data_IF_903439868418
#
_entry.id   IF_903439868418
#
_cell.length_a   1.000
_cell.length_b   1.000
_cell.length_c   1.000
_cell.angle_alpha   90.00
_cell.angle_beta   90.00
_cell.angle_gamma   90.00
#
_symmetry.space_group_name_H-M   'P 1'
#
loop_
_entity.id
_entity.type
_entity.pdbx_description
1 polymer ?
#
# COMPACT_ATOMS: atom_id res chain seq x y z
N UNK A 1 -20.69 3.08 64.21
CA UNK A 1 -21.73 2.48 63.25
C UNK A 1 -21.51 3.54 62.37
N UNK A 2 -21.29 3.10 61.05
CA UNK A 2 -21.94 2.77 59.64
C UNK A 2 -22.71 3.72 59.52
N UNK A 3 -22.46 4.07 57.91
CA UNK A 3 -22.02 3.65 56.76
C UNK A 3 -21.85 4.20 55.54
N UNK A 4 -20.13 4.25 55.49
CA UNK A 4 -20.08 4.97 53.66
C UNK A 4 -21.23 3.97 52.46
N UNK A 5 -21.90 4.62 51.58
CA UNK A 5 -22.27 4.41 50.50
C UNK A 5 -21.52 4.79 49.45
N UNK A 6 -20.75 3.70 48.87
CA UNK A 6 -20.33 3.28 47.84
C UNK A 6 -20.93 3.34 46.68
N UNK A 7 -21.03 4.80 45.82
CA UNK A 7 -21.18 4.57 44.54
C UNK A 7 -20.37 4.18 43.28
N UNK A 8 -20.12 3.42 43.04
CA UNK A 8 -19.27 2.23 42.38
C UNK A 8 -20.05 2.75 40.70
N UNK A 9 -19.77 3.84 40.11
CA UNK A 9 -20.03 4.11 38.48
C UNK A 9 -19.57 2.85 38.10
N UNK A 10 -20.65 1.86 37.35
CA UNK A 10 -20.16 0.50 36.22
C UNK A 10 -20.39 1.57 35.24
N UNK A 11 -18.86 1.55 34.65
CA UNK A 11 -19.19 2.21 33.10
C UNK A 11 -18.32 0.58 32.84
N UNK A 12 -19.30 -0.21 33.01
CA UNK A 12 -19.19 -1.23 31.78
C UNK A 12 -20.54 -1.02 30.59
N UNK A 13 -19.82 -0.41 29.86
CA UNK A 13 -20.32 -0.06 28.29
C UNK A 13 -18.91 -0.85 27.39
N UNK A 14 -18.05 -1.74 27.94
CA UNK A 14 -17.58 -2.29 26.51
C UNK A 14 -18.42 -2.76 25.88
N UNK A 15 -19.52 -2.41 25.13
CA UNK A 15 -19.97 -2.99 24.43
C UNK A 15 -18.98 -3.83 22.95
N UNK A 16 -18.74 -4.67 23.64
CA UNK A 16 -17.86 -5.68 22.89
C UNK A 16 -18.74 -5.94 21.36
N UNK A 17 -18.49 -5.65 20.58
CA UNK A 17 -19.45 -5.58 19.01
C UNK A 17 -19.06 -7.30 18.80
N UNK A 18 -20.26 -7.82 18.88
CA UNK A 18 -20.10 -9.23 18.92
C UNK A 18 -20.03 -9.24 17.13
N UNK A 19 -18.36 -9.76 16.60
CA UNK A 19 -18.32 -9.89 15.00
C UNK A 19 -18.86 -11.29 15.25
N UNK A 20 -19.80 -10.99 13.97
CA UNK A 20 -20.57 -12.55 13.34
C UNK A 20 -19.50 -12.71 12.09
N UNK A 21 -18.83 -13.37 12.09
CA UNK A 21 -18.19 -13.97 10.93
C UNK A 21 -18.91 -14.33 9.68
N UNK A 22 -19.61 -12.58 8.73
CA UNK A 22 -20.10 -13.22 7.80
C UNK A 22 -19.62 -13.77 6.71
N UNK A 23 -18.49 -14.40 6.70
CA UNK A 23 -18.39 -15.41 5.47
C UNK A 23 -18.88 -16.92 5.40
N UNK A 24 -19.10 -17.45 4.28
CA UNK A 24 -20.24 -18.66 4.45
C UNK A 24 -19.53 -19.63 4.44
N UNK A 25 -19.88 -20.90 5.02
CA UNK A 25 -19.30 -21.91 4.73
C UNK A 25 -18.74 -22.51 3.80
N UNK A 26 -19.29 -21.81 2.56
CA UNK A 26 -19.10 -22.17 1.37
C UNK A 26 -17.58 -21.40 0.54
N UNK A 27 -17.55 -20.69 1.09
CA UNK A 27 -16.30 -19.70 1.06
C UNK A 27 -15.11 -20.18 2.10
N UNK A 28 -15.48 -20.65 3.29
CA UNK A 28 -14.42 -20.68 3.81
C UNK A 28 -13.60 -22.19 3.19
N UNK A 29 -14.26 -23.37 2.61
CA UNK A 29 -14.14 -24.14 2.25
C UNK A 29 -13.39 -23.67 0.81
N UNK A 30 -13.29 -23.18 0.31
CA UNK A 30 -13.17 -22.51 -1.26
C UNK A 30 -11.99 -22.19 -1.19
N UNK A 31 -11.34 -21.00 -0.02
CA UNK A 31 -10.30 -20.00 0.56
C UNK A 31 -9.65 -20.49 1.85
N UNK A 32 -9.13 -22.19 1.89
CA UNK A 32 -8.71 -22.39 3.06
C UNK A 32 -7.67 -21.38 3.46
N UNK A 33 -7.08 -20.59 3.51
CA UNK A 33 -6.39 -19.34 3.83
C UNK A 33 -7.29 -18.04 4.81
N UNK A 34 -8.20 -18.38 5.02
CA UNK A 34 -9.22 -17.48 5.60
C UNK A 34 -9.31 -17.20 6.83
N UNK A 35 -8.42 -18.32 7.83
CA UNK A 35 -7.88 -18.25 9.01
C UNK A 35 -6.66 -17.52 9.04
N UNK A 36 -5.88 -17.64 8.47
CA UNK A 36 -4.59 -16.68 8.09
C UNK A 36 -5.23 -15.47 8.22
N UNK A 37 -5.73 -14.78 7.27
CA UNK A 37 -6.68 -13.60 7.45
C UNK A 37 -6.33 -13.01 8.46
N UNK A 38 -7.85 -14.12 8.96
CA UNK A 38 -8.27 -13.76 10.57
C UNK A 38 -7.18 -13.73 11.76
N UNK A 39 -5.94 -14.90 11.66
CA UNK A 39 -5.05 -14.38 12.36
C UNK A 39 -4.74 -12.71 12.99
N UNK A 40 -4.23 -13.07 11.33
CA UNK A 40 -3.40 -11.54 11.18
C UNK A 40 -4.09 -10.51 12.05
N UNK A 41 -5.38 -10.06 11.79
CA UNK A 41 -6.22 -8.92 11.94
C UNK A 41 -6.42 -9.51 13.09
N UNK A 42 -6.58 -10.26 13.98
CA UNK A 42 -6.64 -10.94 15.40
C UNK A 42 -5.48 -10.22 16.42
N UNK A 43 -3.99 -10.43 15.74
CA UNK A 43 -2.71 -9.99 16.24
C UNK A 43 -2.96 -8.28 16.43
N UNK A 44 -3.46 -7.84 15.44
CA UNK A 44 -3.49 -6.42 15.41
C UNK A 44 -4.69 -5.61 16.12
N UNK A 45 -5.87 -6.90 16.44
CA UNK A 45 -6.73 -6.53 17.28
C UNK A 45 -6.14 -6.39 18.90
N UNK A 46 -5.26 -7.38 19.35
CA UNK A 46 -4.77 -7.13 20.50
C UNK A 46 -3.42 -6.89 20.72
N UNK A 47 -2.68 -6.39 19.76
CA UNK A 47 -1.13 -5.33 20.31
C UNK A 47 -2.00 -4.00 19.93
N UNK A 48 -3.02 -3.46 19.31
CA UNK A 48 -2.48 -1.76 18.84
C UNK A 48 -3.55 -1.24 20.21
N UNK A 49 -4.44 -1.97 20.66
CA UNK A 49 -5.04 -0.91 21.79
C UNK A 49 -4.25 -1.32 23.04
N UNK A 50 -3.66 -2.16 23.36
CA UNK A 50 -2.28 -2.05 24.71
C UNK A 50 -1.44 -1.26 24.85
N UNK A 51 -1.01 -0.29 23.34
CA UNK A 51 -0.28 0.76 23.41
C UNK A 51 -0.96 1.74 24.31
N UNK A 52 0.33 1.86 25.05
CA UNK A 52 -0.49 3.25 26.13
C UNK A 52 -0.57 4.67 25.41
N UNK A 53 0.51 4.56 24.44
CA UNK A 53 0.84 6.17 23.58
C UNK A 53 -0.58 6.26 22.63
N UNK A 54 -1.63 5.70 22.45
CA UNK A 54 -2.31 5.29 21.48
C UNK A 54 -3.10 6.53 22.38
N UNK A 55 -4.26 6.86 21.78
CA UNK A 55 -5.12 7.96 22.63
C UNK A 55 -6.54 6.98 22.05
N UNK A 56 -7.48 7.11 23.29
CA UNK A 56 -8.83 6.75 22.68
C UNK A 56 -9.56 6.96 21.44
N UNK A 57 -9.24 7.88 20.69
CA UNK A 57 -9.65 8.14 19.38
C UNK A 57 -9.24 7.40 18.42
N UNK A 58 -7.89 7.56 18.75
CA UNK A 58 -6.73 6.63 17.94
C UNK A 58 -6.77 4.94 17.68
N UNK A 59 -7.64 4.31 18.73
CA UNK A 59 -7.76 3.08 19.08
C UNK A 59 -9.20 2.96 18.45
N UNK A 60 -10.20 3.87 18.68
CA UNK A 60 -11.55 3.70 18.00
C UNK A 60 -11.30 3.73 16.61
N UNK A 61 -10.49 4.80 15.61
CA UNK A 61 -10.27 4.95 14.48
C UNK A 61 -10.16 3.63 14.01
N UNK A 62 -8.67 3.05 14.84
CA UNK A 62 -7.96 2.00 14.14
C UNK A 62 -8.82 0.81 14.13
N UNK A 63 -9.79 0.15 15.39
CA UNK A 63 -10.61 -0.86 15.06
C UNK A 63 -11.58 -1.01 14.14
N UNK A 64 -12.01 0.55 13.88
CA UNK A 64 -13.18 0.89 12.58
C UNK A 64 -12.13 0.14 11.59
N UNK A 65 -11.31 0.91 11.00
CA UNK A 65 -10.43 0.60 10.20
C UNK A 65 -10.41 -0.97 10.06
N UNK A 66 -9.75 -2.02 10.68
CA UNK A 66 -9.72 -2.94 10.78
C UNK A 66 -11.12 -4.16 10.31
N UNK A 67 -12.07 -3.27 10.93
CA UNK A 67 -13.58 -3.89 11.05
C UNK A 67 -14.04 -3.54 9.81
N UNK A 68 -13.64 -2.74 8.74
CA UNK A 68 -13.91 -2.23 7.46
C UNK A 68 -13.33 -2.96 6.17
N UNK A 69 -11.93 -3.65 6.58
CA UNK A 69 -10.94 -4.25 5.86
C UNK A 69 -11.34 -5.90 5.63
N UNK A 70 -11.61 -6.24 6.99
CA UNK A 70 -12.53 -7.84 7.28
C UNK A 70 -14.08 -7.76 6.51
N UNK A 71 -14.70 -6.75 6.96
CA UNK A 71 -16.25 -6.56 5.94
C UNK A 71 -15.79 -7.00 4.67
N UNK A 72 -14.59 -6.03 4.03
CA UNK A 72 -14.36 -5.92 2.65
C UNK A 72 -13.87 -7.23 2.15
N UNK A 73 -13.04 -8.14 2.47
CA UNK A 73 -12.34 -9.15 2.58
C UNK A 73 -13.85 -10.03 2.35
N UNK A 74 -14.65 -10.52 3.49
CA UNK A 74 -15.94 -11.22 3.28
C UNK A 74 -16.41 -11.03 1.88
N UNK A 75 -16.60 -9.75 2.19
CA UNK A 75 -17.77 -9.28 0.70
C UNK A 75 -17.05 -10.32 -0.52
N UNK A 76 -15.56 -9.73 -0.61
CA UNK A 76 -15.24 -10.28 -2.19
C UNK A 76 -15.30 -11.66 -1.84
N UNK A 77 -14.97 -12.30 -0.76
CA UNK A 77 -14.74 -14.43 -0.81
C UNK A 77 -16.25 -14.70 -1.43
N UNK A 78 -17.22 -13.85 -0.43
CA UNK A 78 -18.32 -14.69 -0.57
C UNK A 78 -19.00 -14.14 -2.21
N UNK A 79 -19.04 -13.05 -2.52
CA UNK A 79 -19.13 -12.40 -3.98
C UNK A 79 -18.57 -13.67 -4.95
N UNK A 80 -17.19 -14.07 -5.29
CA UNK A 80 -16.22 -15.03 -6.33
C UNK A 80 -17.07 -16.50 -5.99
N UNK A 81 -17.17 -16.58 -4.98
CA UNK A 81 -17.90 -18.33 -4.64
C UNK A 81 -19.56 -18.07 -5.18
N UNK A 82 -20.11 -17.18 -4.81
CA UNK A 82 -21.44 -16.72 -5.33
C UNK A 82 -21.52 -16.39 -6.93
N UNK A 83 -20.12 -16.14 -7.32
CA UNK A 83 -20.25 -15.76 -8.93
C UNK A 83 -19.05 -16.46 -9.46
N UNK A 84 -19.21 -17.54 -9.93
CA UNK A 84 -18.16 -18.92 -10.32
C UNK A 84 -17.91 -18.34 -11.40
N UNK A 85 -17.83 -17.25 -12.49
CA UNK A 85 -17.64 -16.49 -13.41
C UNK A 85 -16.29 -16.12 -13.43
N UNK A 86 -15.95 -15.31 -11.84
CA UNK A 86 -14.61 -14.80 -11.30
C UNK A 86 -13.64 -16.06 -11.96
N UNK A 87 -13.38 -17.32 -11.43
CA UNK A 87 -12.83 -18.29 -11.02
C UNK A 87 -12.55 -18.69 -12.41
N UNK A 88 -13.29 -18.35 -13.47
CA UNK A 88 -12.64 -18.68 -15.32
C UNK A 88 -12.41 -17.27 -16.01
N UNK A 89 -12.23 -16.15 -14.87
CA UNK A 89 -11.54 -15.22 -15.51
C UNK A 89 -9.75 -15.21 -15.47
N UNK A 90 -9.52 -15.02 -16.55
CA UNK A 90 -7.66 -15.04 -16.53
C UNK A 90 -7.36 -13.96 -16.38
N UNK A 91 -5.29 -14.04 -15.41
CA UNK A 91 -4.50 -12.68 -15.92
C UNK A 91 -4.41 -12.47 -16.85
N UNK A 92 -3.91 -11.13 -17.83
CA UNK A 92 -3.68 -11.43 -19.02
C UNK A 92 -1.71 -11.76 -19.13
N UNK A 93 -1.68 -12.96 -19.99
CA UNK A 93 -0.51 -13.53 -20.17
C UNK A 93 0.54 -13.08 -20.19
N UNK A 94 0.78 -11.63 -20.78
CA UNK A 94 2.29 -10.82 -20.26
C UNK A 94 2.59 -10.92 -19.12
N UNK A 95 2.00 -10.81 -18.05
CA UNK A 95 1.31 -10.90 -16.45
C UNK A 95 1.49 -9.25 -16.17
N UNK A 96 1.67 -8.97 -14.97
CA UNK A 96 1.27 -7.71 -14.48
C UNK A 96 2.35 -6.50 -14.77
N UNK A 97 2.22 -5.31 -14.64
CA UNK A 97 3.77 -4.55 -14.54
C UNK A 97 3.56 -3.55 -13.22
N UNK A 98 4.31 -4.10 -12.28
CA UNK A 98 4.11 -4.09 -11.22
C UNK A 98 5.55 -2.37 -10.98
N UNK A 99 5.09 -1.81 -10.31
CA UNK A 99 6.39 -0.76 -9.29
C UNK A 99 6.27 -1.29 -8.17
N UNK A 100 7.57 -1.82 -7.65
CA UNK A 100 7.70 -1.76 -6.66
C UNK A 100 9.31 -1.02 -5.94
N UNK A 101 9.09 -1.03 -4.75
CA UNK A 101 10.58 -0.04 -4.48
C UNK A 101 9.84 1.14 -3.36
N UNK A 102 11.09 1.51 -2.76
CA UNK A 102 10.74 2.39 -1.06
C UNK A 102 9.45 3.53 -1.82
N UNK A 103 8.92 3.86 -0.54
CA UNK A 103 7.86 5.22 -1.15
C UNK A 103 9.14 6.23 -0.91
N UNK A 104 8.54 7.28 -1.76
CA UNK A 104 9.03 8.89 -1.35
C UNK A 104 10.10 8.75 -3.03
N UNK A 105 10.53 7.60 -3.50
CA UNK A 105 11.05 7.56 -4.75
C UNK A 105 11.42 7.74 -6.09
N UNK A 106 9.51 8.50 -6.35
CA UNK A 106 8.86 9.08 -7.50
C UNK A 106 8.15 8.00 -7.47
N UNK A 107 7.28 7.19 -7.36
CA UNK A 107 6.52 5.93 -7.85
C UNK A 107 5.10 6.13 -8.29
N UNK A 108 4.40 7.52 -7.43
CA UNK A 108 3.35 7.74 -7.90
C UNK A 108 3.30 8.67 -9.16
N UNK A 109 4.67 9.64 -9.80
CA UNK A 109 4.79 10.31 -10.95
C UNK A 109 4.63 8.98 -11.91
N UNK A 110 5.55 8.21 -11.72
CA UNK A 110 5.77 6.87 -12.46
C UNK A 110 4.18 6.21 -12.60
N UNK A 111 3.87 5.79 -12.15
CA UNK A 111 2.27 4.95 -11.66
C UNK A 111 1.32 5.68 -12.80
N UNK A 112 0.88 7.06 -12.13
CA UNK A 112 -0.17 8.31 -13.08
C UNK A 112 0.08 7.73 -14.53
N UNK A 113 1.60 8.29 -15.28
CA UNK A 113 2.15 8.19 -16.50
C UNK A 113 1.92 6.67 -16.95
N UNK A 114 2.52 5.75 -16.83
CA UNK A 114 1.84 4.21 -16.96
C UNK A 114 0.77 4.32 -17.14
N UNK A 115 -0.51 4.69 -16.37
CA UNK A 115 -1.75 4.24 -16.17
C UNK A 115 -2.30 5.30 -17.49
N UNK A 116 -1.59 6.23 -18.28
CA UNK A 116 -1.90 6.80 -19.01
C UNK A 116 -2.25 5.86 -20.53
N UNK A 117 -1.72 4.00 -20.43
CA UNK A 117 -1.56 3.40 -21.47
C UNK A 117 -3.09 3.47 -21.63
N UNK A 118 -3.83 3.49 -22.86
CA UNK A 118 -5.91 3.28 -23.18
C UNK A 118 -5.67 1.73 -22.55
N UNK A 119 -4.43 0.23 -23.27
CA UNK A 119 -4.70 -0.63 -22.87
C UNK A 119 -4.20 -1.38 -21.59
N UNK A 120 -3.59 -0.87 -20.90
CA UNK A 120 -3.88 -1.41 -19.47
C UNK A 120 -4.70 -0.59 -18.28
N UNK A 121 -4.73 -1.82 -17.65
CA UNK A 121 -5.77 -1.40 -16.13
C UNK A 121 -5.21 -1.39 -14.48
N UNK A 122 -5.26 0.17 -14.33
CA UNK A 122 -5.01 0.02 -12.82
C UNK A 122 -6.16 0.01 -11.27
N UNK A 123 -5.86 -0.50 -10.78
CA UNK A 123 -7.21 -0.46 -9.93
C UNK A 123 -7.69 1.23 -9.83
N UNK A 124 -8.79 1.46 -9.25
CA UNK A 124 -9.19 2.85 -8.76
C UNK A 124 -9.29 2.50 -7.71
N UNK A 125 -9.21 4.02 -6.65
CA UNK A 125 -9.18 3.69 -5.04
C UNK A 125 -10.73 3.32 -5.01
N UNK A 126 -11.80 3.67 -5.71
CA UNK A 126 -13.26 3.35 -5.61
C UNK A 126 -13.63 1.84 -5.83
N UNK A 127 -12.70 1.18 -6.87
CA UNK A 127 -12.95 -0.39 -7.11
C UNK A 127 -12.17 -1.12 -5.86
N UNK A 128 -11.61 -0.38 -5.02
CA UNK A 128 -10.68 -0.93 -3.42
C UNK A 128 -11.52 -0.44 -2.70
N UNK A 129 -12.08 0.36 -2.19
CA UNK A 129 -12.89 0.99 -1.16
C UNK A 129 -14.35 1.39 -1.03
N UNK A 130 -14.98 1.41 -2.22
CA UNK A 130 -17.05 1.96 -2.30
C UNK A 130 -17.12 1.04 -2.67
N UNK A 131 -17.96 0.56 -2.29
CA UNK A 131 -18.93 -0.34 -3.13
C UNK A 131 -18.22 -1.56 -4.03
N UNK A 132 -17.09 -2.42 -3.69
CA UNK A 132 -16.45 -3.35 -4.01
C UNK A 132 -17.17 -4.16 -4.52
N UNK A 133 -18.20 -4.91 -3.86
CA UNK A 133 -19.00 -5.64 -4.90
C UNK A 133 -20.87 -5.18 -4.63
N UNK A 134 -21.16 -5.92 -6.29
CA UNK A 134 -20.75 -6.30 -7.34
C UNK A 134 -20.06 -4.95 -7.46
N UNK A 135 -18.64 -5.56 -8.75
CA UNK A 135 -17.55 -4.78 -8.92
C UNK A 135 -18.50 -3.93 -10.38
N UNK A 136 -18.33 -2.87 -10.43
CA UNK A 136 -19.19 -1.93 -11.35
C UNK A 136 -17.79 -1.51 -12.57
N UNK A 137 -18.12 -1.54 -13.45
CA UNK A 137 -17.80 -1.35 -15.35
C UNK A 137 -17.20 0.15 -15.13
N UNK A 138 -16.17 0.14 -15.55
CA UNK A 138 -15.87 1.80 -15.80
C UNK A 138 -16.67 2.38 -16.87
N UNK A 139 -17.46 1.84 -17.91
CA UNK A 139 -18.05 1.99 -18.69
C UNK A 139 -19.35 2.13 -18.34
N UNK A 140 -19.75 2.19 -17.07
CA UNK A 140 -21.06 2.14 -16.05
C UNK A 140 -21.17 3.86 -15.57
N UNK A 141 -21.31 5.13 -16.03
CA UNK A 141 -20.86 6.44 -15.62
C UNK A 141 -21.68 6.31 -14.46
N UNK A 142 -22.80 5.94 -14.07
CA UNK A 142 -24.50 6.14 -13.04
C UNK A 142 -23.41 5.58 -12.20
N UNK A 143 -22.60 4.23 -11.99
CA UNK A 143 -22.19 3.56 -10.47
C UNK A 143 -20.90 3.94 -10.22
N UNK A 144 -20.28 4.64 -11.26
CA UNK A 144 -18.80 5.50 -11.20
C UNK A 144 -19.15 6.44 -10.63
N UNK A 145 -19.66 7.63 -11.12
CA UNK A 145 -20.68 8.52 -10.07
C UNK A 145 -21.29 8.58 -8.63
N UNK A 146 -21.95 7.47 -9.02
CA UNK A 146 -22.42 6.88 -7.08
C UNK A 146 -21.01 6.38 -6.28
N UNK A 147 -20.29 6.04 -6.85
CA UNK A 147 -19.18 5.70 -6.07
C UNK A 147 -18.13 7.05 -5.76
N UNK A 148 -18.03 7.74 -6.14
CA UNK A 148 -17.41 9.14 -6.56
C UNK A 148 -18.37 10.06 -5.90
N UNK A 149 -19.39 9.90 -5.63
CA UNK A 149 -20.27 11.33 -4.93
C UNK A 149 -20.16 10.94 -3.08
N UNK A 150 -20.17 9.56 -3.50
CA UNK A 150 -20.38 8.56 -1.46
C UNK A 150 -18.79 8.82 -1.30
N UNK A 151 -17.53 9.24 -1.71
CA UNK A 151 -16.20 9.69 -1.76
C UNK A 151 -16.48 11.17 -1.35
N UNK A 152 -16.84 12.09 -2.03
CA UNK A 152 -16.79 13.07 -1.69
C UNK A 152 -17.60 13.49 -0.31
N UNK A 153 -18.80 12.68 -0.44
CA UNK A 153 -19.57 12.89 0.97
C UNK A 153 -18.68 12.51 2.35
N UNK A 154 -17.45 11.57 2.38
CA UNK A 154 -16.85 11.17 3.19
C UNK A 154 -15.42 12.00 3.86
N UNK A 155 -15.30 12.81 2.70
CA UNK A 155 -14.29 13.53 2.29
C UNK A 155 -15.21 15.26 3.21
N UNK A 156 -15.89 15.41 3.07
CA UNK A 156 -16.46 16.70 3.26
C UNK A 156 -16.76 16.88 4.99
N UNK A 157 -16.82 15.23 5.48
CA UNK A 157 -17.08 15.20 7.02
C UNK A 157 -15.95 14.96 7.26
N UNK A 158 -14.64 14.54 6.65
CA UNK A 158 -13.12 14.24 7.32
C UNK A 158 -12.13 15.89 7.08
N UNK A 159 -12.41 16.49 6.36
CA UNK A 159 -11.63 17.57 6.01
C UNK A 159 -11.68 18.44 7.60
N UNK A 160 -13.04 18.35 7.97
CA UNK A 160 -13.20 19.01 9.62
C UNK A 160 -12.32 18.46 10.30
N UNK A 161 -11.98 17.56 10.56
CA UNK A 161 -11.80 15.96 11.34
C UNK A 161 -9.77 15.98 11.45
N UNK A 162 -9.39 16.28 10.56
CA UNK A 162 -7.37 16.04 10.39
C UNK A 162 -6.83 16.78 9.33
N UNK A 163 -5.41 17.02 9.87
CA UNK A 163 -4.60 17.53 9.19
C UNK A 163 -4.19 16.26 8.25
N UNK A 164 -4.49 15.23 8.48
CA UNK A 164 -3.72 13.71 7.66
C UNK A 164 -4.64 13.49 6.17
N UNK A 165 -6.12 14.02 6.34
CA UNK A 165 -7.00 13.73 5.56
C UNK A 165 -6.31 14.29 4.18
N UNK A 166 -6.09 16.07 4.86
CA UNK A 166 -5.33 16.63 3.89
C UNK A 166 -4.30 16.69 2.89
N UNK A 167 -3.44 15.89 4.15
CA UNK A 167 -1.77 15.47 3.70
C UNK A 167 -1.85 13.69 2.56
N UNK A 168 -2.79 13.48 2.92
CA UNK A 168 -2.95 12.03 1.98
C UNK A 168 -3.92 12.19 0.91
N UNK A 169 -5.06 13.00 0.96
CA UNK A 169 -5.46 13.71 -0.06
C UNK A 169 -4.54 14.06 -1.25
N UNK A 170 -3.62 15.16 -0.79
CA UNK A 170 -2.41 16.21 -1.66
C UNK A 170 -1.84 14.69 -1.87
N UNK A 171 -1.34 13.90 -1.36
CA UNK A 171 -0.31 12.93 -1.54
C UNK A 171 -0.63 11.98 -2.81
N UNK A 172 -2.23 11.78 -3.18
CA UNK A 172 -3.22 11.34 -4.07
C UNK A 172 -3.73 11.77 -4.54
N UNK A 173 -3.75 13.22 -4.98
CA UNK A 173 -4.50 14.49 -4.95
C UNK A 173 -5.55 14.02 -6.89
N UNK A 174 -5.52 11.86 -7.33
CA UNK A 174 -6.41 12.16 -8.24
C UNK A 174 -6.86 10.71 -7.59
N UNK A 175 -8.20 10.71 -6.71
CA UNK A 175 -8.70 9.55 -6.35
C UNK A 175 -9.02 8.45 -7.26
N UNK A 176 -8.69 8.73 -9.01
CA UNK A 176 -8.99 8.19 -9.58
C UNK A 176 -7.82 6.77 -9.88
N UNK A 177 -7.18 6.83 -10.07
CA UNK A 177 -5.98 5.41 -9.52
C UNK A 177 -4.93 5.24 -8.00
N UNK A 178 -5.47 4.15 -7.72
CA UNK A 178 -4.85 3.73 -6.56
C UNK A 178 -3.33 2.65 -6.63
N UNK A 179 -3.10 2.36 -5.39
CA UNK A 179 -2.19 1.67 -4.51
C UNK A 179 -2.95 0.66 -4.61
N UNK A 180 -2.37 -0.61 -5.15
CA UNK A 180 -3.33 -2.07 -4.71
C UNK A 180 -2.96 -2.50 -3.36
N UNK A 181 -2.02 -1.65 -2.57
CA UNK A 181 -2.27 -2.16 -1.22
C UNK A 181 -3.29 -1.86 -0.46
N UNK A 182 -4.55 -1.02 -1.16
CA UNK A 182 -5.99 -1.49 -0.58
C UNK A 182 -6.22 -2.96 -0.34
N UNK A 183 -5.79 -3.74 -1.47
CA UNK A 183 -6.38 -5.21 -1.59
C UNK A 183 -5.37 -5.85 -0.64
N UNK A 184 -3.83 -5.26 -0.54
CA UNK A 184 -3.02 -6.02 -0.02
C UNK A 184 -3.39 -6.14 1.49
N UNK A 185 -4.07 -5.17 2.11
CA UNK A 185 -4.67 -4.69 3.41
C UNK A 185 -5.95 -5.63 3.74
N UNK A 186 -6.86 -5.74 2.98
CA UNK A 186 -7.66 -6.73 2.96
C UNK A 186 -7.57 -8.10 3.36
N UNK A 187 -6.39 -8.48 2.75
CA UNK A 187 -5.86 -9.77 3.24
C UNK A 187 -5.08 -9.86 4.67
N UNK A 188 -5.08 -8.81 5.15
CA UNK A 188 -4.86 -8.64 6.18
C UNK A 188 -2.94 -8.15 6.63
N UNK A 189 -2.63 -7.67 5.21
CA UNK A 189 -1.17 -7.32 5.01
C UNK A 189 -0.83 -5.80 4.94
N UNK A 190 -0.80 -5.36 6.78
CA UNK A 190 -1.23 -4.32 7.02
C UNK A 190 0.30 -3.80 7.86
N UNK A 191 1.73 -3.58 6.81
CA UNK A 191 3.01 -2.96 7.24
C UNK A 191 3.09 -1.36 7.60
N UNK A 192 1.98 -0.69 6.67
CA UNK A 192 2.15 0.71 7.22
C UNK A 192 1.86 1.16 8.81
N UNK A 193 1.47 0.58 9.41
CA UNK A 193 1.05 0.88 11.11
C UNK A 193 2.03 0.21 11.96
N UNK A 194 3.62 0.33 11.20
CA UNK A 194 4.45 -0.12 11.94
C UNK A 194 4.80 0.59 13.07
N UNK A 195 4.60 2.38 13.46
CA UNK A 195 4.23 2.39 14.60
C UNK A 195 2.85 2.55 16.07
N UNK A 196 1.94 1.67 15.57
CA UNK A 196 1.08 1.66 16.67
C UNK A 196 1.22 0.46 17.47
N UNK A 197 2.03 -0.17 16.91
CA UNK A 197 2.86 -1.46 17.53
C UNK A 197 3.75 -0.74 18.71
N UNK A 198 3.73 -1.42 20.43
CA UNK A 198 4.50 -0.67 21.69
C UNK A 198 5.98 -1.60 21.31
N UNK A 199 5.50 -2.99 21.23
CA UNK A 199 7.07 -3.51 21.66
C UNK A 199 7.59 -3.62 20.38
N UNK A 200 8.89 -4.21 20.06
CA UNK A 200 9.86 -4.68 19.31
C UNK A 200 9.77 -5.79 18.92
N UNK A 201 9.50 -7.42 19.40
CA UNK A 201 9.56 -8.65 19.55
C UNK A 201 8.39 -8.91 19.07
N UNK A 202 7.54 -8.73 19.36
CA UNK A 202 5.83 -9.64 19.21
C UNK A 202 4.80 -8.57 18.99
N UNK A 203 4.91 -8.02 17.73
CA UNK A 203 4.20 -7.30 17.04
C UNK A 203 3.45 -8.24 15.49
N UNK A 204 2.37 -7.76 15.39
CA UNK A 204 2.11 -7.80 13.84
C UNK A 204 3.32 -7.68 12.67
N UNK A 205 3.81 -6.74 12.79
CA UNK A 205 4.94 -6.52 12.28
C UNK A 205 6.23 -7.25 11.88
N UNK A 206 6.30 -8.23 13.28
CA UNK A 206 7.28 -9.17 13.50
C UNK A 206 7.05 -10.07 12.74
N UNK A 207 5.54 -10.80 13.40
CA UNK A 207 4.96 -12.03 12.77
C UNK A 207 4.85 -11.93 11.22
N UNK A 208 4.20 -10.74 10.02
CA UNK A 208 4.29 -10.70 8.89
C UNK A 208 5.69 -10.85 8.53
N UNK A 209 6.76 -10.41 8.70
CA UNK A 209 7.96 -10.12 8.55
C UNK A 209 8.44 -11.91 8.29
N UNK A 210 8.54 -12.93 9.77
CA UNK A 210 9.16 -13.74 10.29
C UNK A 210 8.57 -14.93 10.23
N UNK A 211 7.22 -14.74 10.12
CA UNK A 211 6.06 -16.45 10.39
C UNK A 211 4.65 -16.09 9.50
N UNK A 212 4.48 -15.30 9.06
CA UNK A 212 3.20 -15.41 7.91
C UNK A 212 3.39 -15.93 6.83
N UNK A 213 2.36 -16.66 6.52
CA UNK A 213 2.40 -17.16 4.72
C UNK A 213 1.81 -16.28 4.27
N UNK A 214 2.66 -16.00 2.95
CA UNK A 214 2.87 -14.74 1.83
C UNK A 214 1.93 -15.28 1.25
N UNK A 215 1.71 -16.31 0.58
CA UNK A 215 1.25 -17.05 -0.84
C UNK A 215 -0.27 -16.62 -0.62
N UNK A 216 -0.94 -16.89 0.76
CA UNK A 216 -2.33 -16.57 0.43
C UNK A 216 -2.94 -14.72 0.22
N UNK A 217 -1.76 -13.88 0.45
CA UNK A 217 -2.10 -12.26 0.73
C UNK A 217 -1.92 -12.08 -1.38
N UNK A 218 -1.07 -13.27 -1.91
CA UNK A 218 -1.22 -13.20 -3.52
C UNK A 218 -2.51 -13.93 -4.54
N UNK A 219 -2.84 -15.02 -2.90
CA UNK A 219 -4.19 -15.53 -3.98
C UNK A 219 -5.13 -14.66 -3.44
N UNK A 220 -5.48 -14.41 -2.78
CA UNK A 220 -6.47 -12.76 -2.24
C UNK A 220 -6.40 -11.91 -3.58
N UNK A 221 -5.16 -11.63 -3.58
CA UNK A 221 -5.01 -10.66 -4.29
C UNK A 221 -5.68 -10.80 -5.90
N UNK A 222 -4.84 -11.67 -6.33
CA UNK A 222 -5.30 -12.43 -8.01
C UNK A 222 -7.06 -13.04 -7.42
N UNK A 223 -7.92 -13.43 -6.70
CA UNK A 223 -9.20 -13.43 -6.71
C UNK A 223 -9.42 -11.90 -7.26
N UNK A 224 -9.26 -10.99 -6.17
CA UNK A 224 -9.77 -9.43 -6.75
C UNK A 224 -9.26 -9.19 -7.72
N UNK A 225 -8.54 -9.13 -8.42
CA UNK A 225 -8.04 -8.96 -9.55
C UNK A 225 -8.88 -9.60 -10.89
N UNK A 226 -9.62 -10.89 -10.67
CA UNK A 226 -10.20 -11.62 -11.49
C UNK A 226 -11.56 -11.32 -11.33
N UNK A 227 -11.72 -10.58 -10.18
CA UNK A 227 -13.56 -10.13 -9.85
C UNK A 227 -13.11 -8.68 -10.87
N UNK A 228 -12.26 -8.11 -10.58
CA UNK A 228 -12.36 -6.81 -11.59
C UNK A 228 -12.65 -7.20 -12.86
N UNK A 229 -11.60 -8.27 -13.36
CA UNK A 229 -11.87 -8.69 -14.79
C UNK A 229 -13.15 -9.15 -15.56
N UNK A 230 -14.29 -9.31 -13.91
CA UNK A 230 -15.82 -9.95 -14.71
C UNK A 230 -16.11 -8.54 -15.24
N UNK A 231 -15.43 -7.55 -15.15
CA UNK A 231 -16.56 -6.11 -15.63
C UNK A 231 -15.24 -5.04 -16.62
N UNK A 232 -14.11 -5.48 -16.63
CA UNK A 232 -12.99 -4.63 -17.64
C UNK A 232 -11.97 -5.57 -17.47
N UNK A 233 -11.54 -6.17 -18.11
CA UNK A 233 -9.98 -7.12 -18.48
C UNK A 233 -9.15 -6.05 -19.47
N UNK A 234 -8.46 -5.87 -18.47
CA UNK A 234 -6.92 -4.56 -19.39
C UNK A 234 -6.79 -5.64 -20.87
N UNK A 235 -6.68 -4.76 -21.86
CA UNK A 235 -6.35 -5.55 -23.16
C UNK A 235 -4.55 -5.72 -22.96
N UNK A 236 -3.77 -5.07 -22.25
CA UNK A 236 -2.37 -5.34 -22.32
C UNK A 236 -2.02 -5.89 -20.97
N UNK A 237 -1.82 -5.44 -20.30
CA UNK A 237 -2.02 -5.69 -18.32
C UNK A 237 -2.23 -5.18 -17.49
N UNK A 238 -2.16 -5.77 -16.02
CA UNK A 238 -2.70 -4.78 -15.21
C UNK A 238 -1.63 -4.06 -14.55
N UNK A 239 -1.56 -2.75 -14.16
CA UNK A 239 -0.63 -1.98 -13.60
C UNK A 239 -0.90 -1.66 -12.72
N UNK A 240 -0.31 -2.22 -11.38
CA UNK A 240 0.15 -2.41 -10.03
C UNK A 240 1.30 -1.51 -9.64
N UNK A 241 1.08 -1.02 -7.94
CA UNK A 241 1.71 -0.16 -7.40
C UNK A 241 1.96 -0.69 -5.88
N UNK A 242 2.72 -0.91 -5.22
CA UNK A 242 2.68 -1.36 -3.56
C UNK A 242 3.89 -1.28 -3.04
N UNK A 243 4.42 -0.36 -2.33
CA UNK A 243 5.94 -0.55 -1.24
C UNK A 243 5.61 -2.05 -0.48
N UNK A 244 4.71 -1.98 -0.48
CA UNK A 244 4.61 -3.73 0.08
C UNK A 244 4.77 -4.66 -0.04
N UNK A 245 5.26 -4.72 -1.67
CA UNK A 245 5.44 -5.51 -2.90
C UNK A 245 7.21 -6.02 -2.23
N UNK A 246 7.60 -5.11 -1.61
CA UNK A 246 9.14 -5.11 -1.27
C UNK A 246 9.17 -6.68 0.27
N UNK A 247 8.35 -6.75 0.33
CA UNK A 247 8.37 -7.70 1.26
C UNK A 247 8.43 -9.06 1.31
N UNK A 248 7.65 -9.59 -0.32
CA UNK A 248 7.24 -10.59 -0.43
C UNK A 248 7.09 -10.86 -2.06
N UNK A 249 8.56 -10.34 -2.65
CA UNK A 249 8.54 -9.94 -4.19
C UNK A 249 8.94 -11.73 -4.43
N UNK A 250 9.42 -12.62 -3.98
CA UNK A 250 9.43 -13.99 -4.02
C UNK A 250 8.14 -14.69 -4.24
N UNK A 251 7.73 -14.20 -3.20
CA UNK A 251 6.00 -14.98 -3.37
C UNK A 251 5.08 -14.21 -4.39
N UNK A 252 5.51 -12.83 -4.90
CA UNK A 252 4.72 -12.65 -5.61
C UNK A 252 5.20 -12.86 -7.23
N UNK A 253 6.31 -13.01 -7.69
CA UNK A 253 7.31 -14.10 -8.63
C UNK A 253 6.49 -15.16 -8.84
N UNK A 254 6.03 -15.79 -7.73
CA UNK A 254 5.36 -17.11 -8.17
C UNK A 254 4.01 -17.27 -8.07
N UNK A 255 3.62 -16.01 -7.74
CA UNK A 255 2.33 -16.23 -7.97
C UNK A 255 1.86 -15.46 -9.75
N UNK A 256 2.73 -14.67 -9.85
CA UNK A 256 2.95 -13.63 -11.10
C UNK A 256 4.15 -14.02 -11.73
N UNK A 257 4.16 -15.52 -12.57
CA UNK A 257 5.68 -15.89 -13.23
C UNK A 257 6.23 -14.64 -14.28
N UNK A 258 5.26 -14.29 -14.88
CA UNK A 258 5.70 -13.26 -15.94
C UNK A 258 5.39 -11.87 -15.53
N UNK A 259 5.62 -11.54 -14.58
CA UNK A 259 5.56 -9.80 -13.29
C UNK A 259 6.48 -9.26 -14.17
N UNK A 260 6.06 -7.70 -14.83
CA UNK A 260 7.29 -7.06 -14.60
C UNK A 260 7.18 -5.86 -13.90
N UNK A 261 8.88 -6.21 -13.22
CA UNK A 261 8.47 -5.33 -12.00
C UNK A 261 9.99 -3.84 -12.20
N UNK A 262 9.56 -2.80 -11.95
CA UNK A 262 10.18 -1.79 -11.73
C UNK A 262 10.55 -1.57 -10.51
N UNK A 263 12.01 -1.56 -10.72
CA UNK A 263 12.64 -1.06 -9.28
C UNK A 263 12.71 0.17 -8.92
N UNK A 264 11.97 1.09 -8.17
CA UNK A 264 12.35 2.52 -7.70
C UNK A 264 13.81 2.56 -6.77
N UNK A 265 14.52 3.62 -7.17
CA UNK A 265 15.57 3.57 -6.11
C UNK A 265 15.55 5.07 -6.04
N UNK A 266 15.95 5.76 -4.91
CA UNK A 266 16.61 7.06 -5.06
C UNK A 266 17.39 7.40 -3.22
N UNK A 267 18.62 8.15 -3.15
CA UNK A 267 19.21 8.46 -2.74
C UNK A 267 18.30 8.47 -0.66
N UNK A 268 18.95 7.82 0.36
CA UNK A 268 18.41 7.50 1.50
C UNK A 268 18.20 9.07 2.42
N UNK A 269 19.19 9.83 2.12
CA UNK A 269 19.32 10.72 2.55
C UNK A 269 18.69 11.79 2.51
N UNK A 270 17.79 11.20 1.23
CA UNK A 270 16.14 11.86 1.13
C UNK A 270 14.91 11.39 1.26
N UNK A 271 14.95 9.76 1.58
CA UNK A 271 14.54 9.14 1.75
C UNK A 271 13.50 9.37 3.57
N UNK A 272 14.85 9.18 3.73
CA UNK A 272 14.12 9.03 5.31
C UNK A 272 13.77 10.33 6.00
N UNK A 273 14.27 11.25 5.61
CA UNK A 273 13.21 12.70 6.64
C UNK A 273 11.78 12.27 5.57
N UNK A 274 11.57 12.29 4.50
CA UNK A 274 10.41 12.46 3.74
C UNK A 274 9.43 11.44 4.40
N UNK A 275 9.59 10.31 4.56
CA UNK A 275 9.40 9.42 5.44
C UNK A 275 8.93 9.18 6.82
N UNK A 276 9.85 10.18 7.45
CA UNK A 276 9.69 10.57 9.15
C UNK A 276 8.35 11.61 9.01
N UNK A 277 8.85 12.35 8.15
CA UNK A 277 7.44 13.62 8.24
C UNK A 277 6.14 12.90 7.69
N UNK A 278 6.38 11.84 7.21
CA UNK A 278 5.10 11.22 6.53
C UNK A 278 3.95 10.33 7.51
N UNK A 279 5.27 9.63 7.88
CA UNK A 279 4.56 8.81 9.14
C UNK A 279 4.25 9.93 10.31
N UNK A 280 5.07 11.02 10.90
CA UNK A 280 4.40 11.47 11.82
C UNK A 280 3.25 11.98 11.46
N UNK A 281 2.43 12.36 9.94
CA UNK A 281 1.47 13.37 9.87
C UNK A 281 0.62 12.07 9.74
N UNK A 282 0.99 10.55 9.27
CA UNK A 282 -0.50 9.16 9.64
C UNK A 282 -0.08 8.91 11.00
N UNK A 283 0.39 9.37 11.77
CA UNK A 283 0.18 9.33 13.19
C UNK A 283 -0.59 10.35 13.78
N UNK A 284 -0.68 10.97 13.47
CA UNK A 284 -1.65 12.07 14.09
C UNK A 284 -2.96 12.01 14.50
N UNK A 285 -3.62 11.00 13.85
CA UNK A 285 -4.78 10.51 14.39
C UNK A 285 -4.88 9.50 14.94
N UNK A 286 -3.72 8.71 15.89
CA UNK A 286 -3.68 7.95 16.60
C UNK A 286 -3.21 8.86 18.21
N UNK A 287 -1.78 9.14 17.83
CA UNK A 287 -1.15 9.64 18.81
C UNK A 287 -1.09 11.41 19.32
N UNK A 288 -0.90 11.48 20.46
CA UNK A 288 -1.21 12.81 21.01
C UNK A 288 0.09 13.60 20.74
N UNK A 289 -0.17 14.72 19.85
CA UNK A 289 0.56 15.80 18.63
C UNK A 289 1.78 16.07 20.30
N UNK A 290 1.37 16.41 21.29
CA UNK A 290 2.10 16.90 22.26
C UNK A 290 2.81 16.30 22.73
N UNK A 291 3.16 14.78 22.63
CA UNK A 291 4.19 13.96 23.82
C UNK A 291 4.99 13.97 22.65
N UNK A 292 5.95 14.41 23.08
CA UNK A 292 7.07 13.85 22.70
C UNK A 292 7.81 12.88 22.25
N UNK A 293 7.32 12.00 23.46
CA UNK A 293 8.07 10.70 23.28
C UNK A 293 7.30 9.77 22.16
N UNK A 294 6.14 10.05 21.79
CA UNK A 294 5.54 9.46 20.63
C UNK A 294 6.08 9.81 19.40
N UNK A 295 6.89 11.03 19.13
CA UNK A 295 7.07 11.66 18.04
C UNK A 295 8.82 10.81 17.82
N UNK A 296 9.31 10.35 18.81
CA UNK A 296 10.82 10.05 18.60
C UNK A 296 10.46 8.55 18.39
N UNK A 297 9.69 8.01 18.71
CA UNK A 297 9.41 6.59 18.97
C UNK A 297 8.56 6.17 17.27
N UNK A 298 8.50 7.48 16.88
CA UNK A 298 7.40 7.14 15.41
C UNK A 298 8.74 7.14 14.15
N UNK A 299 9.63 8.27 14.53
CA UNK A 299 10.89 7.98 13.70
C UNK A 299 11.80 6.71 13.82
N UNK A 300 12.17 6.70 14.79
CA UNK A 300 13.11 5.22 15.38
C UNK A 300 12.24 3.99 14.86
N UNK A 301 11.00 3.77 14.88
CA UNK A 301 10.38 2.78 14.10
C UNK A 301 10.23 2.80 12.45
N UNK A 302 9.92 4.03 12.23
CA UNK A 302 10.03 5.03 10.48
C UNK A 302 11.53 4.28 10.07
N UNK A 303 12.77 4.48 10.72
CA UNK A 303 13.76 4.06 10.33
C UNK A 303 14.01 2.70 10.05
N UNK A 304 13.84 1.73 10.91
CA UNK A 304 13.42 0.66 11.04
C UNK A 304 13.26 -0.29 10.25
N UNK A 305 11.83 0.44 9.82
CA UNK A 305 11.07 -0.05 8.90
C UNK A 305 11.36 0.03 7.28
N UNK A 306 12.42 1.11 6.93
CA UNK A 306 12.91 1.48 6.08
C UNK A 306 14.12 0.61 5.95
N UNK A 307 15.15 0.30 6.99
CA UNK A 307 15.69 -0.86 7.35
C UNK A 307 15.35 -2.25 6.42
N UNK A 308 14.20 -2.47 7.07
CA UNK A 308 13.66 -3.75 6.64
C UNK A 308 13.49 -3.83 5.32
N UNK A 309 12.66 -2.86 4.74
CA UNK A 309 12.24 -2.81 3.38
C UNK A 309 13.57 -2.76 2.35
N UNK A 310 14.78 -2.43 2.58
CA UNK A 310 16.09 -2.06 1.95
C UNK A 310 17.04 -3.84 2.07
N UNK A 311 16.61 -4.17 3.02
CA UNK A 311 17.13 -5.48 3.56
C UNK A 311 16.42 -6.30 2.51
N UNK A 312 15.23 -6.37 2.70
CA UNK A 312 14.21 -6.99 1.61
C UNK A 312 14.25 -7.00 0.19
N UNK A 313 14.76 -6.03 -0.36
CA UNK A 313 15.27 -5.16 -1.74
C UNK A 313 17.02 -5.97 -2.07
N UNK A 314 17.16 -6.07 -1.19
CA UNK A 314 18.91 -6.11 -1.17
C UNK A 314 18.76 -7.93 -1.34
N UNK A 315 18.69 -8.45 -0.37
CA UNK A 315 18.09 -9.90 -0.52
C UNK A 315 17.34 -10.73 -1.70
N UNK A 316 16.30 -9.65 -2.47
CA UNK A 316 15.99 -10.30 -3.47
C UNK A 316 17.04 -10.43 -4.43
N UNK A 317 17.58 -9.32 -4.69
CA UNK A 317 18.52 -9.22 -5.74
C UNK A 317 19.40 -10.28 -5.83
N UNK A 318 19.95 -10.61 -4.91
CA UNK A 318 20.99 -11.75 -4.94
C UNK A 318 19.88 -13.17 -4.46
N UNK A 319 18.71 -13.34 -4.62
CA UNK A 319 17.90 -14.75 -4.12
C UNK A 319 18.12 -15.40 -6.17
N UNK A 320 17.97 -16.42 -5.89
CA UNK A 320 17.29 -17.21 -7.09
C UNK A 320 16.65 -16.83 -7.82
N UNK A 321 15.32 -16.37 -7.03
CA UNK A 321 14.05 -15.79 -8.29
C UNK A 321 14.47 -14.03 -8.58
N UNK A 322 15.17 -13.33 -7.85
CA UNK A 322 15.78 -12.10 -8.69
C UNK A 322 16.84 -12.39 -9.92
N UNK A 323 17.98 -13.05 -9.50
CA UNK A 323 18.85 -13.50 -10.55
C UNK A 323 18.27 -14.37 -11.93
N UNK A 324 17.11 -15.18 -11.59
CA UNK A 324 16.11 -15.38 -12.65
C UNK A 324 15.27 -14.01 -13.30
N UNK A 325 14.31 -13.51 -12.53
CA UNK A 325 13.88 -12.67 -12.97
C UNK A 325 14.65 -11.78 -13.83
N UNK A 326 16.27 -11.28 -13.29
CA UNK A 326 16.91 -10.13 -13.92
C UNK A 326 17.61 -11.06 -15.24
N UNK A 327 17.62 -12.22 -15.56
CA UNK A 327 18.07 -13.06 -16.38
C UNK A 327 17.34 -12.90 -17.97
N UNK A 328 15.55 -12.81 -17.65
CA UNK A 328 14.64 -13.25 -18.18
C UNK A 328 14.54 -11.25 -18.49
N UNK A 329 15.00 -10.30 -18.17
CA UNK A 329 14.54 -8.89 -18.02
C UNK A 329 13.41 -8.17 -17.59
N UNK A 330 12.67 -9.32 -16.64
CA UNK A 330 11.57 -8.89 -15.91
C UNK A 330 12.05 -7.72 -14.88
N UNK A 331 12.84 -7.33 -14.86
CA UNK A 331 13.73 -6.55 -14.03
C UNK A 331 13.80 -5.05 -14.15
N UNK A 332 13.27 -3.82 -14.26
CA UNK A 332 13.90 -2.65 -14.66
C UNK A 332 13.72 -1.70 -13.31
N UNK A 333 15.76 -1.45 -13.38
CA UNK A 333 16.17 -0.55 -11.86
C UNK A 333 15.82 0.53 -12.65
N UNK A 334 15.26 2.05 -11.69
CA UNK A 334 14.76 2.88 -11.96
C UNK A 334 15.08 4.14 -11.01
N UNK A 335 16.44 4.95 -11.41
CA UNK A 335 16.68 6.16 -10.04
C UNK A 335 15.24 6.90 -10.26
N UNK A 336 15.29 7.89 -8.71
CA UNK A 336 14.56 9.04 -9.41
C UNK A 336 14.95 10.16 -10.04
N UNK A 337 16.19 10.38 -10.13
CA UNK A 337 16.46 11.10 -10.88
C UNK A 337 16.45 11.42 -12.02
N UNK A 338 16.86 10.23 -12.69
CA UNK A 338 16.20 9.54 -14.21
C UNK A 338 14.78 10.10 -14.66
N UNK A 339 14.43 9.20 -13.69
CA UNK A 339 12.63 9.93 -13.96
C UNK A 339 12.39 11.31 -14.18
N UNK A 340 13.12 12.06 -12.92
CA UNK A 340 12.74 13.42 -12.85
C UNK A 340 13.24 14.29 -13.80
N UNK A 341 14.46 14.01 -14.89
CA UNK A 341 14.87 14.84 -15.77
C UNK A 341 14.13 14.40 -16.95
N UNK A 342 13.62 13.17 -17.52
CA UNK A 342 12.69 13.39 -18.73
C UNK A 342 11.59 11.63 -18.51
N UNK A 343 10.68 12.29 -17.77
CA UNK A 343 9.64 11.50 -17.41
C UNK A 343 9.01 10.36 -18.64
N UNK A 344 9.12 11.40 -19.74
CA UNK A 344 8.42 10.41 -21.09
C UNK A 344 9.46 9.27 -21.79
N UNK A 345 10.50 10.36 -21.35
CA UNK A 345 11.70 8.86 -22.27
C UNK A 345 11.89 7.81 -21.22
N UNK A 346 11.56 7.50 -20.44
CA UNK A 346 12.00 7.05 -19.08
C UNK A 346 10.51 5.94 -19.20
N UNK A 347 9.35 6.48 -19.70
CA UNK A 347 7.99 5.29 -20.08
C UNK A 347 8.53 4.76 -21.23
N UNK A 348 9.03 5.44 -22.13
CA UNK A 348 9.50 4.66 -23.66
C UNK A 348 10.38 3.91 -22.88
N UNK A 349 11.57 3.52 -22.44
CA UNK A 349 12.37 2.95 -22.24
C UNK A 349 12.14 1.84 -21.88
N UNK A 350 11.21 1.86 -20.44
CA UNK A 350 10.61 0.43 -19.80
C UNK A 350 9.99 0.01 -20.58
N UNK A 351 9.04 0.83 -21.75
CA UNK A 351 8.30 -0.53 -22.48
C UNK A 351 9.02 -0.46 -23.67
N UNK A 352 10.04 -0.34 -24.15
CA UNK A 352 10.87 -0.96 -24.85
C UNK A 352 11.66 -1.38 -24.28
N UNK A 353 11.94 -1.94 -22.93
CA UNK A 353 12.68 -2.46 -21.72
C UNK A 353 12.20 -3.95 -22.29
N UNK A 354 10.57 -4.23 -21.60
CA UNK A 354 9.92 -5.36 -21.32
C UNK A 354 8.91 -5.56 -23.20
N UNK A 355 9.16 -4.90 -24.18
CA UNK A 355 8.44 -5.23 -25.00
C UNK A 355 7.24 -5.14 -25.47
N UNK A 356 6.93 -4.13 -24.41
CA UNK A 356 5.16 -3.38 -24.09
C UNK A 356 5.26 -2.46 -25.54
N UNK A 357 4.19 -2.70 -26.38
CA UNK A 357 3.85 -1.32 -27.21
C UNK A 357 2.99 -0.61 -27.33
N UNK A 358 4.34 0.78 -27.47
CA UNK A 358 3.64 2.19 -27.48
C UNK A 358 2.90 2.38 -28.47
N UNK A 359 2.43 3.34 -27.88
CA UNK A 359 0.86 4.52 -28.61
C UNK A 359 1.57 5.50 -28.56
N UNK A 360 1.10 6.66 -29.72
CA UNK A 360 1.12 7.74 -30.11
C UNK A 360 0.07 8.37 -29.17
N UNK A 361 -1.47 7.45 -28.88
CA UNK A 361 -2.05 8.27 -27.53
C UNK A 361 -1.90 8.09 -26.37
N UNK A 362 -0.98 6.89 -25.98
CA UNK A 362 -0.46 7.06 -24.52
C UNK A 362 0.79 8.53 -24.08
N UNK A 363 1.44 8.41 -25.42
CA UNK A 363 2.25 9.24 -25.02
C UNK A 363 1.43 11.18 -25.06
N UNK A 364 0.63 11.27 -25.73
CA UNK A 364 -0.32 12.21 -25.95
C UNK A 364 -1.19 12.66 -24.40
N UNK A 365 -1.47 11.19 -23.79
CA UNK A 365 -2.03 11.48 -22.95
C UNK A 365 -0.88 11.91 -21.39
N UNK A 366 -0.20 11.42 -21.91
CA UNK A 366 1.26 11.66 -20.42
C UNK A 366 1.41 12.77 -20.28
N UNK A 367 1.58 13.57 -21.86
CA UNK A 367 2.14 14.99 -22.40
C UNK A 367 1.14 15.81 -21.67
N UNK A 368 -0.67 15.60 -21.41
CA UNK A 368 -1.23 16.38 -21.63
C UNK A 368 -1.56 16.22 -19.71
N UNK A 369 -1.67 15.02 -19.22
CA UNK A 369 -1.26 15.07 -17.85
C UNK A 369 -0.34 15.88 -16.84
N UNK A 370 1.19 15.42 -18.05
CA UNK A 370 2.15 16.58 -17.15
C UNK A 370 1.72 18.12 -17.19
N UNK A 371 1.19 18.53 -18.20
CA UNK A 371 0.62 19.70 -18.37
C UNK A 371 -0.32 20.32 -17.04
N UNK A 372 -1.34 19.37 -16.85
CA UNK A 372 -2.33 19.64 -15.92
C UNK A 372 -1.42 19.31 -14.39
N UNK A 373 -0.42 19.08 -14.50
CA UNK A 373 0.15 18.06 -12.83
C UNK A 373 1.75 18.74 -12.70
N UNK A 374 1.88 19.92 -12.83
CA UNK A 374 3.56 20.43 -12.99
C UNK A 374 3.89 20.06 -11.39
N UNK A 375 5.34 19.38 -11.67
CA UNK A 375 5.73 19.02 -10.64
C UNK A 375 6.21 20.39 -9.66
N UNK A 376 5.90 19.72 -8.51
CA UNK A 376 6.08 21.44 -7.38
C UNK A 376 4.25 21.75 -7.04
N UNK A 377 4.00 21.38 -7.16
CA UNK A 377 2.07 21.86 -7.38
C UNK A 377 1.29 21.45 -5.93
N UNK A 378 2.20 20.49 -5.39
CA UNK A 378 1.56 20.19 -3.63
C UNK A 378 2.86 20.45 -2.50
N UNK A 379 3.86 21.92 -3.23
CA UNK A 379 4.60 22.81 -2.15
C UNK A 379 6.37 21.23 -2.56
N UNK A 380 7.24 21.80 -2.49
CA UNK A 380 8.83 21.33 -2.01
C UNK A 380 8.80 21.30 -0.58
N UNK A 381 8.34 20.18 0.08
CA UNK A 381 8.74 20.12 1.78
C UNK A 381 10.08 20.20 1.79
N UNK A 382 10.48 21.15 2.07
CA UNK A 382 12.20 20.93 2.67
C UNK A 382 12.41 20.64 4.11
N UNK A 383 12.78 19.21 3.84
CA UNK A 383 13.10 18.62 5.45
C UNK A 383 14.73 18.49 5.70
N UNK A 384 14.74 19.17 6.75
CA UNK A 384 16.54 18.80 7.19
C UNK A 384 16.60 17.27 8.01
N UNK A 385 17.78 16.74 7.74
CA UNK A 385 17.88 15.80 8.77
C UNK A 385 18.38 15.62 10.27
N UNK A 386 18.63 16.69 10.34
CA UNK A 386 18.53 17.11 11.77
C UNK A 386 17.14 17.15 12.55
N UNK A 387 16.49 17.82 11.91
CA UNK A 387 14.80 17.59 12.39
C UNK A 387 14.59 16.05 13.15
N UNK A 388 15.23 15.22 12.58
CA UNK A 388 14.55 13.48 12.86
C UNK A 388 15.86 13.55 13.28
N UNK A 389 17.35 13.44 13.60
CA UNK A 389 18.28 12.93 14.33
C UNK A 389 18.89 12.29 13.75
N UNK A 390 18.76 12.50 12.03
CA UNK A 390 19.69 12.33 11.30
C UNK A 390 20.64 12.34 11.06
N UNK A 391 21.91 11.76 10.00
CA UNK A 391 22.93 12.61 10.03
C UNK A 391 23.59 11.95 8.30
N UNK A 392 23.58 12.42 7.32
CA UNK A 392 23.91 12.02 6.17
C UNK A 392 24.74 11.18 6.07
N UNK A 393 26.19 11.10 6.72
CA UNK A 393 26.99 10.79 7.25
C UNK A 393 27.34 8.89 7.50
N UNK A 394 26.58 8.95 8.32
CA UNK A 394 25.88 7.83 8.84
C UNK A 394 24.58 7.00 8.31
N UNK A 395 23.81 7.64 7.51
CA UNK A 395 23.00 7.11 6.45
C UNK A 395 23.95 6.60 5.19
N UNK A 396 24.72 7.90 4.69
CA UNK A 396 25.84 6.65 3.15
C UNK A 396 26.62 5.40 4.02
N UNK A 397 27.23 6.38 5.13
CA UNK A 397 27.65 4.38 5.84
C UNK A 397 26.86 3.12 6.14
N UNK A 398 25.75 3.59 6.84
CA UNK A 398 24.79 2.48 6.83
C UNK A 398 24.13 1.56 5.55
N UNK A 399 24.23 2.25 4.78
CA UNK A 399 23.51 1.92 3.18
C UNK A 399 24.21 1.26 2.16
N UNK A 400 25.61 1.56 2.70
CA UNK A 400 26.91 1.52 1.76
C UNK A 400 26.66 0.60 0.71
N UNK A 401 26.23 -0.77 0.77
CA UNK A 401 25.95 -1.69 -0.20
C UNK A 401 24.77 -1.53 -0.99
N UNK A 402 23.68 -0.78 -0.71
CA UNK A 402 22.25 0.14 -1.34
C UNK A 402 22.58 0.20 -2.75
N UNK A 403 23.26 1.74 -1.76
CA UNK A 403 23.97 2.91 -2.87
C UNK A 403 25.09 2.16 -3.41
N UNK A 404 26.37 1.27 -3.98
CA UNK A 404 27.22 0.58 -4.26
C UNK A 404 26.38 0.01 -5.31
N UNK A 405 25.19 -0.41 -4.92
CA UNK A 405 24.61 -1.60 -5.97
C UNK A 405 23.85 -0.90 -7.06
N UNK A 406 22.78 0.06 -6.49
CA UNK A 406 21.55 0.55 -7.54
C UNK A 406 21.75 2.23 -7.41
N UNK A 407 22.90 2.41 -6.83
CA UNK A 407 22.96 4.01 -7.53
C UNK A 407 24.66 4.75 -7.62
N UNK A 408 25.28 3.80 -7.47
CA UNK A 408 26.69 4.66 -7.67
C UNK A 408 26.76 4.30 -9.19
N UNK A 409 25.94 4.37 -10.07
CA UNK A 409 26.07 4.35 -11.58
C UNK A 409 25.60 5.53 -12.50
N UNK A 410 26.41 6.69 -12.13
CA UNK A 410 26.31 7.95 -13.22
C UNK A 410 27.90 7.94 -12.88
N UNK A 411 28.61 7.43 -13.65
CA UNK A 411 29.94 7.90 -14.15
C UNK A 411 29.49 7.74 -15.77
#
# INVERSE_FOLDING_TARGET
MSTKSDQTTNDDSNETVSHEDDLTEQAKNQFGYYSDILRTLELYRQSVPRNDYITLAGRNFFLSELYNLHTNCNRVLNYAVEHNEVFNQNLPTIGPLIICGLARTGTTLLYNLLACDPNCRAPLFTDMNVEIVPPISRSDSIGQKRRLDFLKSLQQDNEQMSAMFIRIAASHAHFDIEEDHSILRQAGYFCMFNFLSDHEDDTPESWIRKEMNKDYVYDYHETFLRMLNTVDMPKSHWLLKSPFHIFSLDKLLQHYPNALLIMMHRRLDEVLPSSCSLSLAASEVYFDKTNSISRDRIIKRTCQFLDTEIECMMKFQTSENGILAQSKKHIFHLTYDNLMKDPISIVHQIYNYFELHWSNEMEMAMRNWLLKNPQGKQGRHTYSLEEFGLNREDIETRYADYINLFLSSNN
#
